data_IF_085358102016
#
_entry.id   IF_085358102016
#
_cell.length_a   1.000
_cell.length_b   1.000
_cell.length_c   1.000
_cell.angle_alpha   90.00
_cell.angle_beta   90.00
_cell.angle_gamma   90.00
#
_symmetry.space_group_name_H-M   'P 1'
#
loop_
_entity.id
_entity.type
_entity.pdbx_description
1 polymer ?
#
# COMPACT_ATOMS: atom_id res chain seq x y z
N UNK A 1 29.11 -45.90 19.94
CA UNK A 1 28.82 -44.89 19.12
C UNK A 1 27.21 -44.68 18.80
N UNK A 2 26.27 -45.19 18.93
CA UNK A 2 25.02 -45.18 18.61
C UNK A 2 24.15 -43.90 20.25
N UNK A 3 25.14 -44.06 21.29
CA UNK A 3 24.82 -43.12 22.41
C UNK A 3 25.35 -41.75 22.25
N UNK A 4 26.29 -41.19 21.33
CA UNK A 4 26.38 -39.80 20.94
C UNK A 4 25.43 -39.66 19.90
N UNK A 5 25.48 -40.36 18.75
CA UNK A 5 24.16 -39.86 18.08
C UNK A 5 22.53 -39.38 18.60
N UNK A 6 21.86 -39.99 19.45
CA UNK A 6 20.84 -39.62 20.29
C UNK A 6 21.40 -38.59 20.99
N UNK A 7 22.15 -38.24 21.49
CA UNK A 7 22.57 -36.84 22.43
C UNK A 7 22.43 -35.87 21.40
N UNK A 8 22.93 -36.21 19.86
CA UNK A 8 23.37 -35.18 18.70
C UNK A 8 21.62 -34.70 18.49
N UNK A 9 21.12 -35.58 18.34
CA UNK A 9 19.49 -35.62 17.65
C UNK A 9 18.81 -35.08 18.81
N UNK A 10 18.87 -35.08 20.43
CA UNK A 10 18.45 -34.40 21.23
C UNK A 10 19.15 -32.91 21.69
N UNK A 11 20.19 -32.61 20.57
CA UNK A 11 20.61 -31.59 21.14
C UNK A 11 19.74 -30.31 20.07
N UNK A 12 19.87 -30.91 18.74
CA UNK A 12 19.26 -30.67 17.52
C UNK A 12 17.46 -30.11 17.76
N UNK A 13 17.25 -31.72 18.46
CA UNK A 13 15.91 -31.37 18.60
C UNK A 13 15.62 -29.91 19.90
N UNK A 14 16.13 -29.88 20.46
CA UNK A 14 15.92 -28.65 21.83
C UNK A 14 16.33 -27.27 21.21
N UNK A 15 17.05 -27.06 20.08
CA UNK A 15 17.54 -25.88 19.11
C UNK A 15 16.50 -25.36 18.44
N UNK A 16 15.90 -27.02 17.81
CA UNK A 16 14.85 -25.79 17.39
C UNK A 16 13.44 -25.95 17.83
N UNK A 17 13.57 -25.85 19.02
CA UNK A 17 12.25 -25.74 20.13
C UNK A 17 12.35 -24.54 20.51
N UNK A 18 13.44 -24.02 20.93
CA UNK A 18 13.97 -22.60 21.96
C UNK A 18 13.69 -21.67 20.86
N UNK A 19 13.44 -21.86 18.98
CA UNK A 19 12.99 -20.81 18.34
C UNK A 19 11.13 -20.50 18.10
N UNK A 20 10.68 -20.57 18.83
CA UNK A 20 9.26 -19.93 18.85
C UNK A 20 9.55 -18.62 18.79
N UNK A 21 9.49 -17.94 17.64
CA UNK A 21 9.71 -16.39 17.50
C UNK A 21 7.68 -16.32 17.57
N UNK A 22 7.34 -15.36 18.42
CA UNK A 22 6.24 -15.00 18.81
C UNK A 22 5.55 -14.12 17.11
N UNK A 23 4.85 -14.74 16.66
CA UNK A 23 4.47 -14.06 14.92
C UNK A 23 3.54 -13.16 15.48
N UNK A 24 3.46 -12.03 15.24
CA UNK A 24 2.63 -11.41 15.54
C UNK A 24 2.26 -10.85 14.15
N UNK A 25 0.85 -11.16 14.01
CA UNK A 25 -0.27 -11.19 12.63
C UNK A 25 -1.18 -9.55 12.75
N UNK A 26 -0.80 -9.34 11.44
CA UNK A 26 -1.58 -7.61 11.29
C UNK A 26 -2.32 -8.11 10.10
N UNK A 27 -3.64 -7.41 10.26
CA UNK A 27 -5.08 -7.46 9.34
C UNK A 27 -4.70 -6.18 8.84
N UNK A 28 -4.81 -6.00 7.59
CA UNK A 28 -4.21 -4.73 7.16
C UNK A 28 -5.94 -4.75 6.02
N UNK A 29 -6.71 -3.82 5.65
CA UNK A 29 -8.01 -3.76 4.98
C UNK A 29 -7.04 -4.17 3.11
N UNK A 30 -7.32 -5.48 2.55
CA UNK A 30 -7.24 -5.69 1.44
C UNK A 30 -8.50 -4.87 0.67
N UNK A 31 -7.70 -4.04 -0.65
CA UNK A 31 -8.01 -3.31 -1.56
C UNK A 31 -7.84 -4.18 -2.82
N UNK A 32 -8.61 -3.57 -3.53
CA UNK A 32 -8.50 -3.86 -5.32
C UNK A 32 -8.88 -2.68 -6.18
N UNK A 33 -8.88 -1.70 -5.29
CA UNK A 33 -9.48 -0.52 -6.54
C UNK A 33 -8.06 0.22 -7.13
N UNK A 34 -7.11 -0.61 -7.13
CA UNK A 34 -5.59 -0.33 -8.26
C UNK A 34 -5.98 0.27 -9.29
N UNK A 35 -7.02 -0.31 -10.18
CA UNK A 35 -7.67 0.03 -11.70
C UNK A 35 -8.40 1.22 -11.58
N UNK A 36 -9.19 1.53 -10.35
CA UNK A 36 -9.74 3.15 -9.92
C UNK A 36 -8.74 3.96 -9.75
N UNK A 37 -7.66 3.73 -9.15
CA UNK A 37 -6.36 4.90 -8.75
C UNK A 37 -5.44 4.17 -8.65
N UNK A 38 -4.33 4.22 -8.90
CA UNK A 38 -2.72 3.65 -8.37
C UNK A 38 -2.05 4.61 -8.01
N UNK A 39 -2.78 6.11 -7.87
CA UNK A 39 -2.03 6.89 -6.55
C UNK A 39 -2.18 6.34 -4.95
N UNK A 40 -3.37 5.47 -4.94
CA UNK A 40 -3.43 5.10 -3.01
C UNK A 40 -2.16 4.13 -3.17
N UNK A 41 -1.71 3.40 -4.28
CA UNK A 41 -0.69 2.07 -3.72
C UNK A 41 0.73 2.79 -4.17
N UNK A 42 1.16 3.81 -5.08
CA UNK A 42 1.84 4.40 -5.79
C UNK A 42 2.48 5.46 -6.15
N UNK A 43 3.47 6.11 -4.72
CA UNK A 43 3.23 7.89 -4.98
C UNK A 43 3.91 8.18 -6.40
N UNK A 44 4.61 7.32 -6.96
CA UNK A 44 5.16 7.98 -8.32
C UNK A 44 4.23 7.97 -9.68
N UNK A 45 2.60 7.18 -8.83
CA UNK A 45 2.07 7.22 -10.04
C UNK A 45 1.16 8.92 -9.88
N UNK A 46 1.47 9.42 -9.14
CA UNK A 46 0.98 11.03 -9.31
C UNK A 46 1.03 11.37 -10.27
N UNK A 47 0.30 12.46 -10.99
CA UNK A 47 0.62 13.15 -12.86
C UNK A 47 0.26 11.77 -13.30
N UNK A 48 0.42 11.16 -13.60
CA UNK A 48 0.23 10.10 -14.39
C UNK A 48 -0.84 10.07 -15.98
N UNK A 49 -1.51 11.07 -15.38
CA UNK A 49 -2.56 11.77 -16.34
C UNK A 49 -1.98 12.95 -16.53
N UNK A 50 -1.86 13.21 -17.98
CA UNK A 50 -1.70 14.73 -18.52
C UNK A 50 -2.77 16.68 -17.80
N UNK A 51 -3.95 15.83 -17.63
CA UNK A 51 -4.82 16.56 -17.13
C UNK A 51 -5.37 16.10 -15.36
N UNK A 52 -5.46 17.17 -14.26
CA UNK A 52 -6.03 17.06 -13.38
C UNK A 52 -7.36 15.86 -13.50
N UNK A 53 -7.25 15.00 -12.48
CA UNK A 53 -7.45 14.24 -12.09
C UNK A 53 -8.35 13.65 -11.03
N UNK A 54 -9.58 13.61 -11.11
CA UNK A 54 -10.12 13.63 -9.50
C UNK A 54 -11.10 12.31 -9.84
N UNK A 55 -11.06 11.32 -8.78
CA UNK A 55 -11.53 10.36 -8.29
C UNK A 55 -12.33 9.60 -7.30
N UNK A 56 -13.35 9.51 -7.11
CA UNK A 56 -14.28 8.69 -5.84
C UNK A 56 -14.74 7.61 -6.20
N UNK A 57 -14.54 6.76 -4.92
CA UNK A 57 -15.49 5.28 -5.09
C UNK A 57 -15.57 4.57 -4.13
N UNK A 58 -16.36 3.57 -3.77
CA UNK A 58 -16.64 3.15 -2.86
C UNK A 58 -17.04 1.41 -3.11
N UNK A 59 -16.23 0.31 -1.94
CA UNK A 59 -16.27 -1.17 -2.21
C UNK A 59 -16.76 -1.50 -0.95
N UNK A 60 -18.14 -2.29 -1.17
CA UNK A 60 -18.60 -2.81 0.14
C UNK A 60 -18.23 -4.16 0.03
N UNK A 61 -17.51 -5.08 0.91
CA UNK A 61 -17.24 -6.32 0.25
C UNK A 61 -18.22 -7.39 1.72
N UNK A 62 -18.32 -8.36 1.04
CA UNK A 62 -18.77 -9.31 1.85
C UNK A 62 -20.74 -9.15 2.27
N UNK A 63 -21.63 -8.16 1.17
CA UNK A 63 -22.49 -7.46 1.19
C UNK A 63 -23.44 -8.72 1.77
N UNK A 64 -24.57 -7.80 3.01
CA UNK A 64 -25.71 -8.83 3.54
C UNK A 64 -25.13 -9.13 5.12
N UNK A 65 -23.39 -9.24 5.74
CA UNK A 65 -23.67 -9.05 6.82
C UNK A 65 -22.82 -8.34 7.27
N UNK A 66 -23.33 -8.43 8.89
CA UNK A 66 -23.65 -7.01 9.83
C UNK A 66 -21.87 -6.81 10.44
N UNK A 67 -21.64 -5.70 10.02
CA UNK A 67 -20.18 -5.02 10.02
C UNK A 67 -19.14 -5.47 8.64
N UNK A 68 -19.96 -5.86 7.90
CA UNK A 68 -18.84 -6.11 6.90
C UNK A 68 -17.92 -4.74 5.89
N UNK A 69 -16.49 -5.06 6.15
CA UNK A 69 -15.93 -4.63 4.94
C UNK A 69 -15.97 -3.32 4.28
N UNK A 70 -16.05 -2.18 4.32
CA UNK A 70 -16.38 -0.87 3.59
C UNK A 70 -15.40 -0.48 3.56
N UNK A 71 -14.72 0.66 2.09
CA UNK A 71 -13.64 1.08 1.78
C UNK A 71 -14.57 2.11 1.17
N UNK A 72 -13.97 3.42 1.27
CA UNK A 72 -14.45 4.54 0.35
C UNK A 72 -13.06 5.66 0.25
N UNK A 73 -12.98 5.89 -0.80
CA UNK A 73 -11.96 7.02 -1.23
C UNK A 73 -12.22 8.15 -2.12
N UNK A 74 -11.49 9.20 -2.32
CA UNK A 74 -11.54 10.18 -2.45
C UNK A 74 -9.55 10.25 -3.38
N UNK A 75 -9.51 10.76 -4.54
CA UNK A 75 -8.05 11.19 -4.74
C UNK A 75 -7.84 12.14 -5.61
N UNK A 76 -7.04 13.54 -6.30
CA UNK A 76 -6.71 14.13 -7.11
C UNK A 76 -5.63 13.64 -7.51
N UNK A 77 -5.07 13.90 -8.35
CA UNK A 77 -3.96 13.69 -9.39
C UNK A 77 -3.78 14.61 -10.25
N UNK A 78 -2.59 15.18 -10.61
CA UNK A 78 -1.84 16.19 -11.72
C UNK A 78 -0.75 16.00 -12.13
N UNK A 79 -0.62 16.72 -13.11
CA UNK A 79 0.59 16.64 -13.44
C UNK A 79 1.14 18.35 -13.54
N UNK A 80 2.34 18.50 -12.97
CA UNK A 80 3.03 19.87 -12.60
C UNK A 80 3.94 19.96 -13.63
N UNK A 81 3.51 21.27 -14.48
CA UNK A 81 3.77 21.37 -15.86
C UNK A 81 4.17 20.49 -16.72
N UNK A 82 5.00 21.05 -17.83
CA UNK A 82 5.04 21.24 -19.15
C UNK A 82 6.11 20.11 -19.92
N UNK A 83 6.76 19.96 -18.78
CA UNK A 83 8.44 19.41 -19.47
C UNK A 83 8.19 18.04 -20.32
N UNK A 84 9.31 17.96 -21.39
CA UNK A 84 8.78 16.57 -21.73
C UNK A 84 10.20 15.29 -21.59
N UNK A 85 11.42 15.80 -21.20
CA UNK A 85 12.45 14.98 -20.45
C UNK A 85 11.95 14.68 -18.87
N UNK A 86 11.77 15.62 -18.20
CA UNK A 86 11.54 15.86 -17.12
C UNK A 86 10.49 16.53 -16.39
N UNK A 87 9.99 15.80 -15.89
CA UNK A 87 8.21 16.35 -15.39
C UNK A 87 7.80 15.85 -13.93
N UNK A 88 7.08 16.72 -13.41
CA UNK A 88 6.64 16.59 -12.03
C UNK A 88 5.32 16.47 -11.72
N UNK A 89 4.62 15.78 -10.92
CA UNK A 89 3.66 14.96 -11.06
C UNK A 89 3.14 15.19 -9.46
N UNK A 90 1.75 15.70 -9.39
CA UNK A 90 1.67 15.63 -7.47
C UNK A 90 -0.07 14.92 -7.45
N UNK A 91 -0.53 14.74 -6.32
CA UNK A 91 -1.69 14.20 -5.97
C UNK A 91 -2.01 14.21 -4.35
N UNK A 92 -2.93 13.94 -4.14
CA UNK A 92 -3.61 13.11 -3.07
C UNK A 92 -4.55 12.86 -2.88
N UNK A 93 -4.91 11.96 -1.67
CA UNK A 93 -6.34 11.09 -1.52
C UNK A 93 -6.15 11.04 -0.13
N UNK A 94 -7.38 10.77 0.52
CA UNK A 94 -8.21 10.34 1.43
C UNK A 94 -8.99 9.18 1.12
N UNK A 95 -8.48 7.96 1.87
CA UNK A 95 -9.15 6.66 2.18
C UNK A 95 -9.62 6.06 3.62
N UNK A 96 -11.24 5.98 3.39
CA UNK A 96 -11.76 5.33 4.79
C UNK A 96 -12.16 3.95 4.76
N UNK A 97 -11.37 2.99 5.82
CA UNK A 97 -11.58 1.49 5.52
C UNK A 97 -12.42 1.71 7.16
N UNK A 98 -13.58 0.46 6.88
CA UNK A 98 -14.42 -0.01 7.95
C UNK A 98 -14.28 -1.00 7.69
N UNK A 99 -14.29 -1.97 9.00
CA UNK A 99 -14.36 -3.23 9.23
C UNK A 99 -15.16 -3.59 10.73
N UNK A 100 -16.16 -3.81 10.95
CA UNK A 100 -16.79 -4.26 12.02
C UNK A 100 -16.69 -2.70 12.75
N UNK A 101 -15.94 -3.08 14.03
CA UNK A 101 -16.26 -1.58 15.11
C UNK A 101 -14.47 -0.67 14.73
N UNK A 102 -13.99 -1.58 14.03
CA UNK A 102 -12.62 -0.84 13.59
C UNK A 102 -12.78 0.31 12.63
N UNK A 103 -12.48 1.19 12.86
CA UNK A 103 -12.17 1.67 11.63
C UNK A 103 -11.04 2.54 11.39
N UNK A 104 -10.27 3.23 9.90
CA UNK A 104 -9.67 4.04 9.40
C UNK A 104 -9.66 4.52 8.33
N UNK A 105 -9.17 6.02 8.78
CA UNK A 105 -9.28 7.24 7.74
C UNK A 105 -7.54 7.51 7.41
N UNK A 106 -7.26 7.12 6.18
CA UNK A 106 -6.28 7.69 6.06
C UNK A 106 -5.99 9.02 4.80
N UNK A 107 -4.99 9.83 5.04
CA UNK A 107 -4.94 11.16 4.62
C UNK A 107 -3.31 11.02 4.24
N UNK A 108 -2.87 11.45 2.50
CA UNK A 108 -1.98 10.92 2.33
C UNK A 108 -1.73 12.05 1.10
N UNK A 109 -0.53 13.01 0.99
CA UNK A 109 -0.34 13.92 -0.52
C UNK A 109 1.15 13.29 -0.76
N UNK A 110 0.79 12.81 -2.33
CA UNK A 110 2.07 12.33 -2.77
C UNK A 110 3.07 13.70 -3.69
N UNK A 111 4.00 13.09 -4.82
CA UNK A 111 5.08 13.96 -5.15
C UNK A 111 5.88 12.72 -5.90
N UNK A 112 5.64 13.18 -7.53
CA UNK A 112 6.73 12.34 -7.96
C UNK A 112 7.48 13.34 -9.28
N UNK A 113 8.34 12.97 -9.61
CA UNK A 113 9.22 13.05 -10.90
C UNK A 113 9.35 11.73 -11.71
N UNK A 114 9.35 12.21 -13.13
CA UNK A 114 9.42 11.42 -14.26
C UNK A 114 10.35 11.92 -15.13
N UNK A 115 11.84 11.08 -15.54
CA UNK A 115 12.34 10.93 -16.78
C UNK A 115 12.26 10.45 -17.61
N UNK A 116 12.46 10.81 -18.50
CA UNK A 116 12.85 10.19 -19.75
C UNK A 116 14.05 9.74 -20.31
N UNK A 117 14.29 8.43 -20.74
CA UNK A 117 15.47 8.30 -20.87
C UNK A 117 15.44 8.31 -22.42
N UNK A 118 16.98 7.62 -22.80
CA UNK A 118 17.35 8.17 -24.57
C UNK A 118 16.50 6.86 -25.02
N UNK A 119 16.56 5.89 -24.80
CA UNK A 119 15.79 5.04 -25.23
C UNK A 119 14.28 5.18 -25.51
N UNK A 120 13.39 6.25 -25.22
CA UNK A 120 12.32 6.58 -24.84
C UNK A 120 11.48 5.85 -23.71
N UNK A 121 11.90 5.04 -22.84
CA UNK A 121 11.65 4.57 -21.44
C UNK A 121 11.29 5.57 -21.03
N UNK A 122 10.48 5.54 -19.71
CA UNK A 122 9.85 6.55 -18.30
C UNK A 122 10.57 5.90 -16.99
N UNK A 123 11.22 6.57 -16.58
CA UNK A 123 11.73 6.55 -14.95
C UNK A 123 10.69 7.42 -14.16
N UNK A 124 10.58 6.58 -13.26
CA UNK A 124 9.12 8.04 -12.43
C UNK A 124 10.11 7.61 -11.01
N UNK A 125 9.96 8.38 -10.03
CA UNK A 125 10.28 7.69 -8.47
C UNK A 125 9.10 8.75 -7.80
N UNK A 126 9.32 8.47 -6.79
CA UNK A 126 7.53 9.77 -5.52
C UNK A 126 7.96 9.11 -4.28
N UNK A 127 7.39 10.39 -3.65
CA UNK A 127 7.73 10.64 -2.16
C UNK A 127 5.85 10.61 -1.68
N UNK A 128 5.36 10.37 -0.82
CA UNK A 128 4.10 10.39 -0.07
C UNK A 128 5.00 10.80 1.55
N UNK A 129 3.78 11.57 2.11
CA UNK A 129 3.64 11.94 3.32
C UNK A 129 2.01 12.02 3.74
N UNK A 130 1.83 11.28 4.83
CA UNK A 130 0.35 11.22 4.87
C UNK A 130 0.26 11.15 6.83
N UNK A 131 -0.97 10.94 7.28
CA UNK A 131 -1.34 10.39 8.38
C UNK A 131 -2.51 9.54 8.58
N UNK A 132 -2.62 8.44 9.60
CA UNK A 132 -3.61 7.70 9.35
C UNK A 132 -4.24 7.61 10.62
N UNK A 133 -5.45 8.04 10.94
CA UNK A 133 -6.50 7.83 12.43
C UNK A 133 -6.94 6.72 12.44
N UNK A 134 -6.72 6.06 13.45
CA UNK A 134 -7.85 5.09 14.03
C UNK A 134 -9.19 5.03 14.56
N UNK A 135 -9.91 4.84 14.68
CA UNK A 135 -11.24 5.06 15.17
C UNK A 135 -11.90 3.92 15.24
#
# INVERSE_FOLDING_TARGET
MKKSMYLHMALACALSLGWAATASAQFNGVRTQFLMTSLLDNPAAAGNSACLDLRMGGRNQWAGFDGAPRTSFASLSGRLGGGVTFAHGMGGFVVTDQVGPWSNTRLSLAYSTKVRLTNGARLSAGLAAGMTQYR
#
